data_IF_500929904852
#
_entry.id   IF_500929904852
#
_cell.length_a   1.000
_cell.length_b   1.000
_cell.length_c   1.000
_cell.angle_alpha   90.00
_cell.angle_beta   90.00
_cell.angle_gamma   90.00
#
_symmetry.space_group_name_H-M   'P 1'
#
loop_
_entity.id
_entity.type
_entity.pdbx_description
1 polymer ?
#
# COMPACT_ATOMS: atom_id res chain seq x y z
N UNK A 1 2.79 -17.69 4.98
CA UNK A 1 3.85 -17.32 3.70
C UNK A 1 3.74 -16.15 3.45
N UNK A 2 4.71 -14.86 4.18
CA UNK A 2 4.21 -13.40 3.88
C UNK A 2 4.87 -13.09 2.63
N UNK A 3 4.20 -11.84 2.22
CA UNK A 3 4.17 -11.53 0.65
C UNK A 3 6.05 -10.55 1.23
N UNK A 4 6.79 -10.75 0.26
CA UNK A 4 7.98 -9.79 0.80
C UNK A 4 7.79 -7.86 0.92
N UNK A 5 8.77 -7.58 1.28
CA UNK A 5 8.95 -6.26 1.23
C UNK A 5 9.09 -5.46 0.03
N UNK A 6 8.91 -4.38 -0.10
CA UNK A 6 8.93 -3.78 -1.67
C UNK A 6 10.60 -3.62 -1.56
N UNK A 7 10.67 -3.73 -2.81
CA UNK A 7 12.06 -3.48 -3.21
C UNK A 7 12.92 -1.89 -3.47
N UNK A 8 14.19 -2.11 -3.68
CA UNK A 8 14.74 -0.54 -3.40
C UNK A 8 14.54 -0.17 -4.80
N UNK A 9 14.03 1.45 -4.77
CA UNK A 9 14.44 2.17 -3.51
C UNK A 9 13.63 2.78 -2.66
N UNK A 10 11.76 2.48 -2.46
CA UNK A 10 11.20 2.01 -2.15
C UNK A 10 11.93 2.01 -0.35
N UNK A 11 11.59 2.83 0.60
CA UNK A 11 12.37 2.53 1.93
C UNK A 11 11.51 3.61 2.89
N UNK A 12 11.79 2.70 4.61
CA UNK A 12 11.11 3.42 5.87
C UNK A 12 12.08 4.64 5.57
N UNK A 13 10.77 5.95 5.49
CA UNK A 13 11.57 7.53 5.97
C UNK A 13 12.05 7.06 7.47
N UNK A 14 13.85 7.72 7.99
CA UNK A 14 13.80 7.87 9.64
C UNK A 14 12.49 8.42 10.40
N UNK A 15 11.83 9.72 9.62
CA UNK A 15 10.67 10.63 10.26
C UNK A 15 9.79 10.36 8.90
N UNK A 16 8.40 11.30 9.02
CA UNK A 16 7.22 11.10 7.98
C UNK A 16 7.23 12.28 7.21
N UNK A 17 8.52 12.51 6.10
CA UNK A 17 8.69 13.54 5.38
C UNK A 17 7.67 14.50 4.55
N UNK A 18 6.52 14.26 4.85
CA UNK A 18 5.19 14.71 4.20
C UNK A 18 4.39 15.63 4.84
N UNK A 19 4.11 16.65 4.35
CA UNK A 19 3.28 17.99 4.72
C UNK A 19 2.00 17.54 5.20
N UNK A 20 1.62 18.31 6.58
CA UNK A 20 0.15 18.26 6.79
C UNK A 20 -1.28 17.26 5.72
N UNK A 21 -1.21 18.15 4.37
CA UNK A 21 -1.92 18.07 3.35
C UNK A 21 -1.83 17.07 3.15
N UNK A 22 -0.75 16.29 3.21
CA UNK A 22 -0.16 15.15 2.20
C UNK A 22 -0.49 13.94 3.09
N UNK A 23 0.04 13.43 4.59
CA UNK A 23 -0.93 12.83 5.95
C UNK A 23 -2.07 12.85 5.46
N UNK A 24 -2.86 13.94 5.77
CA UNK A 24 -4.54 13.48 5.60
C UNK A 24 -4.97 13.29 4.34
N UNK A 25 -4.48 13.26 3.05
CA UNK A 25 -5.19 13.40 2.21
C UNK A 25 -4.48 11.22 1.86
N UNK A 26 -3.15 10.88 2.33
CA UNK A 26 -3.37 9.53 2.54
C UNK A 26 -3.96 8.70 4.05
N UNK A 27 -3.75 9.06 4.81
CA UNK A 27 -4.76 8.75 6.15
C UNK A 27 -5.84 8.37 5.38
N UNK A 28 -6.79 9.16 4.66
CA UNK A 28 -8.03 9.14 4.19
C UNK A 28 -8.30 8.02 3.00
N UNK A 29 -7.01 7.84 2.42
CA UNK A 29 -7.01 6.80 1.16
C UNK A 29 -6.89 5.42 2.19
N UNK A 30 -5.95 5.42 3.15
CA UNK A 30 -5.51 4.43 3.56
C UNK A 30 -6.99 3.66 4.88
N UNK A 31 -7.62 5.23 4.95
CA UNK A 31 -8.68 4.58 5.80
C UNK A 31 -10.22 3.68 5.18
N UNK A 32 -10.05 4.41 4.03
CA UNK A 32 -11.10 3.62 2.72
C UNK A 32 -10.96 2.22 2.74
N UNK A 33 -9.62 2.21 2.52
CA UNK A 33 -8.98 0.70 2.33
C UNK A 33 -9.10 -0.12 3.70
N UNK A 34 -8.86 0.51 4.35
CA UNK A 34 -8.75 -0.47 5.76
C UNK A 34 -10.43 -1.10 6.26
N UNK A 35 -11.47 0.39 6.12
CA UNK A 35 -13.07 0.12 6.27
C UNK A 35 -13.55 -1.43 5.56
N UNK A 36 -12.76 -1.43 4.21
CA UNK A 36 -13.05 -2.53 3.30
C UNK A 36 -12.49 -3.85 3.72
N UNK A 37 -11.51 -3.90 4.28
CA UNK A 37 -11.10 -5.24 4.29
C UNK A 37 -11.00 -5.58 6.36
N UNK A 38 -11.28 -4.87 7.08
CA UNK A 38 -10.93 -4.99 8.58
C UNK A 38 -12.25 -5.82 8.77
N UNK A 39 -13.27 -5.70 8.23
CA UNK A 39 -14.40 -6.47 9.01
C UNK A 39 -13.97 -8.07 8.45
N UNK A 40 -13.40 -8.49 7.44
CA UNK A 40 -13.46 -9.54 6.90
C UNK A 40 -11.50 -10.35 7.90
N UNK A 41 -10.92 -9.29 8.07
CA UNK A 41 -9.26 -9.80 8.36
C UNK A 41 -8.64 -9.15 9.58
N UNK A 42 -9.40 -8.26 10.63
CA UNK A 42 -9.27 -7.25 11.53
C UNK A 42 -8.26 -6.56 11.01
N UNK A 43 -7.42 -5.82 12.57
CA UNK A 43 -6.98 -4.57 12.71
C UNK A 43 -5.72 -5.04 11.57
N UNK A 44 -5.35 -3.53 10.89
CA UNK A 44 -3.91 -3.92 10.06
C UNK A 44 -2.52 -3.49 10.65
N UNK A 45 -1.76 -4.30 10.74
CA UNK A 45 0.02 -3.35 10.73
C UNK A 45 0.11 -2.53 9.87
N UNK A 46 0.43 -1.68 9.83
CA UNK A 46 0.47 -0.12 8.86
C UNK A 46 2.08 -0.06 9.23
N UNK A 47 2.78 0.01 8.01
CA UNK A 47 3.80 0.71 7.52
C UNK A 47 4.07 1.69 6.70
N UNK A 48 4.32 2.92 6.85
CA UNK A 48 4.90 3.85 6.05
C UNK A 48 6.30 3.86 5.04
N UNK A 49 5.94 3.97 4.48
CA UNK A 49 7.47 4.08 3.21
C UNK A 49 7.29 5.27 2.33
N UNK A 50 8.32 5.97 1.94
CA UNK A 50 8.84 6.58 1.02
C UNK A 50 9.06 6.09 -0.39
N UNK A 51 8.24 6.21 -1.33
CA UNK A 51 8.64 6.15 -3.03
C UNK A 51 9.40 7.25 -3.36
N UNK A 52 10.62 7.42 -4.24
CA UNK A 52 10.79 8.09 -5.43
C UNK A 52 9.76 8.48 -6.36
N UNK A 53 9.69 9.44 -6.94
CA UNK A 53 8.69 10.23 -7.89
C UNK A 53 8.51 8.81 -9.11
N UNK A 54 9.74 8.62 -9.47
CA UNK A 54 10.43 7.96 -10.74
C UNK A 54 9.71 6.42 -10.81
N UNK A 55 9.22 5.79 -9.32
CA UNK A 55 8.94 4.69 -9.20
C UNK A 55 8.13 4.36 -10.08
N UNK A 56 7.95 3.15 -10.76
CA UNK A 56 6.98 2.66 -11.39
C UNK A 56 6.54 1.48 -10.92
N UNK A 57 5.15 2.00 -10.34
CA UNK A 57 4.21 1.20 -9.96
C UNK A 57 3.32 -0.04 -10.22
N UNK A 58 3.50 0.35 -11.37
CA UNK A 58 2.95 -0.73 -12.41
C UNK A 58 3.53 -2.21 -12.52
N UNK A 59 5.13 -1.59 -13.02
CA UNK A 59 6.14 -2.69 -12.42
C UNK A 59 5.89 -3.29 -10.95
N UNK A 60 6.15 -2.96 -10.20
CA UNK A 60 6.25 -2.88 -8.82
C UNK A 60 5.28 -4.17 -8.34
N UNK A 61 3.63 -3.37 -8.85
CA UNK A 61 2.09 -4.67 -8.91
C UNK A 61 2.83 -6.00 -9.52
N UNK A 62 3.38 -5.99 -11.00
CA UNK A 62 3.28 -7.28 -11.54
C UNK A 62 4.63 -7.87 -11.13
N UNK A 63 5.55 -7.03 -10.01
CA UNK A 63 6.60 -7.95 -9.23
C UNK A 63 6.18 -8.41 -8.12
N UNK A 64 5.01 -8.37 -7.30
CA UNK A 64 4.21 -8.79 -6.57
C UNK A 64 3.40 -9.68 -6.99
N UNK A 65 2.93 -9.85 -7.82
CA UNK A 65 1.77 -10.47 -8.65
C UNK A 65 2.54 -11.89 -9.31
N UNK A 66 4.07 -11.93 -9.33
CA UNK A 66 4.31 -13.35 -9.70
C UNK A 66 5.15 -14.04 -8.57
N UNK A 67 5.05 -12.90 -7.10
CA UNK A 67 5.78 -13.32 -6.03
C UNK A 67 4.57 -14.08 -4.81
N UNK A 68 3.09 -13.83 -5.38
CA UNK A 68 1.97 -13.41 -4.96
C UNK A 68 1.54 -15.52 -5.30
N UNK A 69 2.28 -16.34 -5.49
CA UNK A 69 2.08 -17.49 -5.76
C UNK A 69 1.07 -18.01 -4.21
N UNK A 70 0.06 -18.76 -4.52
CA UNK A 70 -0.94 -19.47 -3.61
C UNK A 70 -1.93 -18.14 -3.00
N UNK A 71 -1.28 -16.24 -3.08
CA UNK A 71 -2.20 -15.39 -2.95
C UNK A 71 -3.61 -15.19 -3.88
N UNK A 72 -4.77 -15.00 -3.36
CA UNK A 72 -5.92 -13.94 -4.24
C UNK A 72 -5.78 -12.29 -4.22
N UNK A 73 -5.66 -12.02 -5.85
CA UNK A 73 -5.76 -10.69 -5.43
C UNK A 73 -7.32 -9.96 -5.11
N UNK A 74 -6.79 -8.69 -4.29
CA UNK A 74 -8.08 -7.92 -3.61
C UNK A 74 -7.90 -7.02 -4.91
N UNK A 75 -9.35 -7.01 -6.07
CA UNK A 75 -9.45 -6.30 -6.95
C UNK A 75 -10.30 -4.82 -6.01
N UNK A 76 -11.50 -5.27 -5.52
CA UNK A 76 -11.65 -4.05 -4.51
C UNK A 76 -11.16 -2.76 -3.95
N UNK A 77 -9.66 -2.96 -3.48
CA UNK A 77 -8.41 -2.38 -3.05
C UNK A 77 -8.21 -1.38 -4.39
N UNK A 78 -7.95 -2.01 -5.39
CA UNK A 78 -7.48 -0.88 -6.44
C UNK A 78 -9.38 -0.16 -6.64
N UNK A 79 -9.81 -0.46 -6.75
CA UNK A 79 -11.54 0.75 -6.94
C UNK A 79 -11.71 1.50 -5.75
N UNK A 80 -11.37 1.22 -4.55
CA UNK A 80 -11.65 1.81 -3.45
C UNK A 80 -10.17 2.93 -3.51
N UNK A 81 -9.07 2.81 -4.05
CA UNK A 81 -7.70 3.38 -4.00
C UNK A 81 -7.80 4.55 -5.04
N UNK A 82 -9.28 3.99 -6.17
CA UNK A 82 -8.69 4.79 -7.13
C UNK A 82 -9.34 6.23 -6.67
N UNK A 83 -10.52 6.21 -6.43
CA UNK A 83 -11.47 7.14 -5.81
C UNK A 83 -10.60 8.28 -5.80
N UNK A 84 -9.48 8.65 -5.66
CA UNK A 84 -8.64 9.76 -5.59
C UNK A 84 -7.39 10.05 -6.66
N UNK A 85 -6.33 10.67 -6.01
CA UNK A 85 -5.07 11.05 -6.44
C UNK A 85 -4.22 9.81 -5.75
N UNK A 86 -5.34 8.57 -5.18
CA UNK A 86 -4.26 7.33 -4.76
C UNK A 86 -4.62 6.44 -5.74
N UNK A 87 -3.83 5.54 -5.73
CA UNK A 87 -3.35 4.61 -6.22
C UNK A 87 -3.08 3.02 -4.95
N UNK A 88 -3.53 1.88 -5.46
CA UNK A 88 -3.16 0.48 -4.48
C UNK A 88 -3.74 -0.99 -5.12
N UNK A 89 -2.75 -1.98 -4.67
CA UNK A 89 -3.24 -3.04 -5.22
C UNK A 89 -3.10 -4.06 -3.70
N UNK A 90 -3.97 -5.17 -3.98
CA UNK A 90 -3.74 -5.83 -2.57
C UNK A 90 -4.05 -7.45 -2.85
N UNK A 91 -3.01 -8.49 -1.89
CA UNK A 91 -3.90 -10.21 -2.24
C UNK A 91 -4.06 -10.42 -1.01
N UNK A 92 -4.65 -11.49 -0.41
CA UNK A 92 -4.85 -12.20 0.61
C UNK A 92 -4.71 -13.73 0.17
N UNK A 93 -4.63 -14.22 1.42
CA UNK A 93 -4.54 -15.47 1.43
C UNK A 93 -4.95 -16.10 3.15
N UNK A 94 -5.62 -17.07 3.06
CA UNK A 94 -6.84 -17.58 4.18
C UNK A 94 -7.14 -16.36 5.06
N UNK A 95 -6.64 -16.17 6.24
CA UNK A 95 -6.96 -15.07 6.77
C UNK A 95 -6.11 -13.92 7.25
N UNK A 96 -5.30 -13.86 6.10
CA UNK A 96 -4.02 -13.14 6.21
C UNK A 96 -4.30 -12.17 4.77
N UNK A 97 -4.36 -10.79 4.85
CA UNK A 97 -3.93 -9.83 3.50
C UNK A 97 -2.65 -9.20 3.95
N UNK A 98 -2.43 -8.30 2.19
CA UNK A 98 -1.22 -7.63 2.13
C UNK A 98 -1.99 -6.47 1.39
N UNK A 99 -1.36 -5.28 1.40
CA UNK A 99 -1.80 -4.22 0.39
C UNK A 99 -1.02 -3.33 0.69
N UNK A 100 -1.22 -2.80 -0.60
CA UNK A 100 -0.37 -1.44 -0.63
C UNK A 100 -0.58 -0.62 -1.29
N UNK A 101 -0.82 0.99 -1.21
CA UNK A 101 -1.50 2.24 -1.62
C UNK A 101 -0.72 3.36 -1.65
N UNK A 102 -0.64 3.95 -2.24
CA UNK A 102 0.08 4.70 -2.80
C UNK A 102 -0.62 6.64 -3.17
N UNK A 103 -0.22 7.81 -2.61
CA UNK A 103 -0.22 8.66 -3.35
C UNK A 103 0.85 9.23 -4.52
N UNK A 104 -0.08 9.59 -5.93
CA UNK A 104 0.58 10.18 -6.62
C UNK A 104 0.33 11.49 -6.67
N UNK A 105 2.25 11.48 -6.53
CA UNK A 105 2.54 13.63 -5.97
C UNK A 105 3.38 14.23 -7.41
N UNK A 106 3.48 15.60 -7.42
CA UNK A 106 3.96 16.00 -8.68
C UNK A 106 5.81 15.88 -8.62
N UNK A 107 6.45 15.88 -9.69
CA UNK A 107 7.78 15.26 -9.94
C UNK A 107 8.20 16.27 -8.61
N UNK A 108 8.09 17.52 -8.46
CA UNK A 108 8.92 18.51 -7.97
C UNK A 108 8.67 18.39 -6.22
N UNK A 109 8.27 17.48 -5.50
CA UNK A 109 7.88 16.61 -3.98
C UNK A 109 8.83 15.38 -3.74
N UNK A 110 10.05 15.61 -4.47
CA UNK A 110 10.51 14.80 -5.02
C UNK A 110 10.27 13.03 -4.44
N UNK A 111 9.44 12.70 -3.89
CA UNK A 111 8.54 10.99 -3.49
C UNK A 111 7.35 11.12 -2.98
N UNK A 112 6.89 10.06 -3.61
CA UNK A 112 5.20 9.54 -3.08
C UNK A 112 5.21 8.96 -1.49
N UNK A 113 4.42 9.08 -0.90
CA UNK A 113 3.88 8.37 0.19
C UNK A 113 3.15 7.10 -0.22
N UNK A 114 3.75 5.70 0.26
CA UNK A 114 3.28 4.98 0.60
C UNK A 114 3.08 3.82 1.76
N UNK A 115 1.95 3.69 1.83
CA UNK A 115 1.62 2.96 3.00
C UNK A 115 0.79 1.03 2.59
N UNK A 116 1.99 0.20 3.07
CA UNK A 116 1.66 -0.78 3.47
C UNK A 116 0.95 -1.21 4.51
N UNK A 117 -0.83 -1.80 4.23
CA UNK A 117 -1.62 -2.44 5.08
C UNK A 117 -1.35 -4.31 5.37
N UNK A 118 -1.16 -4.65 6.30
CA UNK A 118 -0.89 -5.87 6.60
C UNK A 118 -1.66 -6.63 7.39
N UNK A 119 -2.66 -7.37 7.14
CA UNK A 119 -3.79 -8.34 7.94
C UNK A 119 -3.51 -9.76 8.65
N UNK A 120 -4.17 -10.16 9.81
CA UNK A 120 -4.06 -11.40 10.03
C UNK A 120 -2.67 -11.35 10.67
N UNK A 121 -2.94 -12.74 11.87
CA UNK A 121 -1.30 -12.61 12.87
C UNK A 121 0.09 -12.74 12.21
N UNK A 122 0.78 -11.86 12.38
CA UNK A 122 2.25 -12.45 11.66
C UNK A 122 2.31 -13.55 12.50
N UNK A 123 2.58 -14.75 11.29
CA UNK A 123 3.07 -16.26 11.75
C UNK A 123 4.22 -16.09 12.18
#
# INVERSE_FOLDING_TARGET
MSLPDPPAPIVHPAEYAFGDQVASAEEHLVGQVDQLLRTRFGKPVEAHLAAPTATDFAALRRWYGERAKGWQPLPDVEGAAKAGRGQGFGFSHGDQAFVMVWLTRDAAEGANPVTILRYGKAG
#
